data_IF_875967418758
#
_entry.id   IF_875967418758
#
_cell.length_a   1.000
_cell.length_b   1.000
_cell.length_c   1.000
_cell.angle_alpha   90.00
_cell.angle_beta   90.00
_cell.angle_gamma   90.00
#
_symmetry.space_group_name_H-M   'P 1'
#
loop_
_entity.id
_entity.type
_entity.pdbx_description
1 polymer ?
#
# COMPACT_ATOMS: atom_id res chain seq x y z
N UNK A 1 -33.52 -13.63 -20.98
CA UNK A 1 -32.27 -12.91 -21.60
C UNK A 1 -32.74 -11.56 -22.12
N UNK A 2 -32.01 -10.54 -21.58
CA UNK A 2 -32.26 -9.31 -21.89
C UNK A 2 -32.02 -8.61 -23.17
N UNK A 3 -32.54 -7.99 -23.96
CA UNK A 3 -31.63 -7.37 -25.37
C UNK A 3 -30.67 -6.88 -25.31
N UNK A 4 -30.35 -6.47 -24.44
CA UNK A 4 -28.98 -5.52 -24.14
C UNK A 4 -27.93 -6.53 -23.67
N UNK A 5 -28.08 -7.20 -23.44
CA UNK A 5 -27.01 -8.90 -23.41
C UNK A 5 -27.18 -9.61 -24.52
N UNK A 6 -27.70 -9.70 -25.35
CA UNK A 6 -27.70 -10.52 -26.66
C UNK A 6 -26.93 -9.82 -27.83
N UNK A 7 -26.77 -8.05 -27.46
CA UNK A 7 -26.31 -7.07 -27.99
C UNK A 7 -24.21 -7.13 -27.78
N UNK A 8 -24.90 -7.13 -26.42
CA UNK A 8 -23.41 -7.13 -25.93
C UNK A 8 -22.39 -8.75 -26.08
N UNK A 9 -22.79 -9.73 -26.35
CA UNK A 9 -22.37 -11.27 -26.96
C UNK A 9 -22.20 -11.14 -27.85
N UNK A 10 -22.50 -9.75 -29.14
CA UNK A 10 -22.43 -10.05 -30.54
C UNK A 10 -21.31 -8.98 -30.74
N UNK A 11 -20.74 -8.46 -29.74
CA UNK A 11 -20.03 -7.04 -29.69
C UNK A 11 -18.76 -7.83 -28.82
N UNK A 12 -18.91 -9.15 -28.45
CA UNK A 12 -17.47 -10.19 -27.88
C UNK A 12 -17.26 -10.00 -26.74
N UNK A 13 -18.58 -9.37 -25.78
CA UNK A 13 -18.19 -8.84 -24.24
C UNK A 13 -18.56 -10.78 -23.63
N UNK A 14 -18.12 -10.89 -22.87
CA UNK A 14 -17.76 -11.98 -21.86
C UNK A 14 -19.51 -12.02 -21.54
N UNK A 15 -20.39 -12.88 -20.78
CA UNK A 15 -21.48 -12.87 -20.46
C UNK A 15 -21.40 -12.43 -18.98
N UNK A 16 -20.61 -12.44 -17.85
CA UNK A 16 -20.47 -11.56 -17.03
C UNK A 16 -20.46 -9.69 -16.99
N UNK A 17 -20.40 -9.22 -18.34
CA UNK A 17 -20.38 -8.11 -18.53
C UNK A 17 -21.12 -7.31 -18.27
N UNK A 18 -22.53 -7.61 -18.37
CA UNK A 18 -24.02 -7.37 -17.85
C UNK A 18 -24.22 -7.00 -16.62
N UNK A 19 -23.05 -7.43 -15.72
CA UNK A 19 -23.22 -6.75 -14.19
C UNK A 19 -22.93 -5.27 -14.31
N UNK A 20 -21.86 -4.99 -15.06
CA UNK A 20 -21.03 -3.60 -15.27
C UNK A 20 -22.43 -2.64 -14.97
N UNK A 21 -23.46 -3.14 -15.85
CA UNK A 21 -24.78 -1.70 -15.63
C UNK A 21 -25.01 -1.45 -14.54
N UNK A 22 -25.24 -2.25 -13.48
CA UNK A 22 -25.32 -2.72 -11.74
C UNK A 22 -24.48 -1.25 -11.07
N UNK A 23 -22.90 -1.01 -11.31
CA UNK A 23 -22.18 -0.06 -10.95
C UNK A 23 -21.73 1.18 -11.78
N UNK A 24 -22.45 2.30 -10.75
CA UNK A 24 -21.99 3.62 -10.99
C UNK A 24 -20.90 3.84 -10.61
N UNK A 25 -19.77 3.85 -11.50
CA UNK A 25 -18.14 4.52 -10.95
C UNK A 25 -17.75 5.88 -10.54
N UNK A 26 -17.26 5.73 -9.59
CA UNK A 26 -16.89 7.28 -9.03
C UNK A 26 -15.58 7.66 -8.81
N UNK A 27 -15.04 8.21 -7.77
CA UNK A 27 -13.21 8.78 -8.20
C UNK A 27 -12.46 7.66 -7.81
N UNK A 28 -11.32 7.99 -8.45
CA UNK A 28 -10.02 7.17 -8.51
C UNK A 28 -9.67 6.91 -6.96
N UNK A 29 -9.38 5.86 -6.36
CA UNK A 29 -8.97 5.53 -5.25
C UNK A 29 -7.37 5.59 -5.00
N UNK A 30 -7.10 4.66 -6.25
CA UNK A 30 -5.40 4.71 -6.17
C UNK A 30 -5.31 4.02 -7.70
N UNK A 31 -3.54 4.13 -8.37
CA UNK A 31 -3.59 3.68 -9.23
C UNK A 31 -2.43 3.07 -8.61
N UNK A 32 -1.98 1.97 -10.01
CA UNK A 32 -0.83 1.44 -9.54
C UNK A 32 -0.42 0.74 -10.66
N UNK A 33 0.63 0.20 -10.95
CA UNK A 33 1.28 -0.60 -11.89
C UNK A 33 0.32 -1.61 -12.88
N UNK A 34 -0.68 -2.35 -12.36
CA UNK A 34 -1.25 -2.96 -13.13
C UNK A 34 -2.85 -2.91 -13.23
N UNK A 35 -3.27 -2.00 -12.42
CA UNK A 35 -4.55 -1.31 -12.88
C UNK A 35 -5.23 -0.33 -11.92
N UNK A 36 -6.36 0.44 -11.73
CA UNK A 36 -7.00 1.58 -11.21
C UNK A 36 -7.94 1.43 -10.34
N UNK A 37 -7.67 1.41 -8.82
CA UNK A 37 -8.62 1.22 -8.03
C UNK A 37 -9.80 2.46 -8.22
N UNK A 38 -11.44 2.31 -7.98
CA UNK A 38 -12.26 3.24 -8.56
C UNK A 38 -12.93 3.01 -7.42
N UNK A 39 -13.66 3.87 -6.44
CA UNK A 39 -14.90 4.00 -5.81
C UNK A 39 -16.37 3.14 -6.55
N UNK A 40 -17.30 2.88 -6.35
CA UNK A 40 -18.61 2.76 -6.83
C UNK A 40 -20.37 2.51 -6.29
N UNK A 41 -20.83 3.02 -6.75
CA UNK A 41 -22.12 2.69 -6.07
C UNK A 41 -22.68 1.55 -6.54
N UNK A 42 -22.99 0.39 -5.88
CA UNK A 42 -23.79 -0.48 -6.79
C UNK A 42 -24.78 -1.31 -5.61
N UNK A 43 -25.60 -2.07 -5.86
CA UNK A 43 -27.01 -2.49 -5.23
C UNK A 43 -26.51 -2.83 -3.94
N UNK A 44 -25.52 -3.32 -3.31
CA UNK A 44 -24.93 -3.55 -2.23
C UNK A 44 -24.20 -2.21 -1.23
N UNK A 45 -24.53 -0.98 -1.88
CA UNK A 45 -23.70 0.16 -1.63
C UNK A 45 -22.33 0.32 -1.95
N UNK A 46 -21.74 1.27 -1.26
CA UNK A 46 -20.79 1.78 -1.92
C UNK A 46 -19.82 0.45 -1.90
N UNK A 47 -18.69 0.62 -2.88
CA UNK A 47 -17.93 -0.62 -3.32
C UNK A 47 -16.51 -0.11 -3.95
N UNK A 48 -15.40 -0.95 -3.36
CA UNK A 48 -14.09 -0.36 -4.47
C UNK A 48 -13.95 -1.63 -5.14
N UNK A 49 -13.84 -1.07 -6.57
CA UNK A 49 -13.40 -1.81 -7.71
C UNK A 49 -12.32 -1.59 -8.13
N UNK A 50 -11.51 -2.48 -8.22
CA UNK A 50 -10.21 -3.12 -8.86
C UNK A 50 -10.02 -3.12 -10.08
N UNK A 51 -9.84 -2.48 -11.09
CA UNK A 51 -9.39 -2.47 -12.83
C UNK A 51 -8.41 -2.87 -13.31
N UNK A 52 -8.43 -4.29 -13.11
CA UNK A 52 -7.05 -5.31 -13.89
C UNK A 52 -7.07 -5.43 -15.50
N UNK A 53 -6.11 -4.57 -16.39
CA UNK A 53 -5.95 -4.78 -17.88
C UNK A 53 -5.65 -6.07 -18.41
N UNK A 54 -6.77 -7.36 -19.36
CA UNK A 54 -6.09 -8.12 -19.79
C UNK A 54 -4.76 -8.52 -20.55
N UNK A 55 -4.72 -7.51 -20.61
CA UNK A 55 -3.01 -6.98 -21.76
C UNK A 55 -1.71 -7.34 -20.94
N UNK A 56 -1.76 -6.97 -19.57
CA UNK A 56 -0.78 -7.36 -18.49
C UNK A 56 -0.67 -9.10 -18.03
N UNK A 57 -1.61 -9.55 -18.37
CA UNK A 57 -2.05 -10.58 -17.97
C UNK A 57 -2.08 -12.07 -18.88
N UNK A 58 -2.13 -11.53 -20.47
CA UNK A 58 -1.93 -12.06 -21.52
C UNK A 58 -1.60 -13.67 -21.39
N UNK A 59 -2.28 -14.50 -22.01
CA UNK A 59 -1.80 -15.62 -21.60
C UNK A 59 -1.19 -16.64 -20.34
N UNK A 60 -2.12 -16.17 -19.10
CA UNK A 60 -1.93 -16.66 -18.16
C UNK A 60 -3.66 -16.18 -17.22
N UNK A 61 -4.39 -15.96 -18.08
CA UNK A 61 -5.78 -15.63 -17.54
C UNK A 61 -6.43 -16.76 -16.44
N UNK A 62 -5.76 -18.09 -17.00
CA UNK A 62 -6.54 -18.99 -16.40
C UNK A 62 -6.11 -18.78 -14.74
N UNK A 63 -4.60 -18.33 -14.69
CA UNK A 63 -4.08 -17.79 -12.99
C UNK A 63 -4.92 -17.07 -12.81
N UNK A 64 -5.95 -15.99 -13.06
CA UNK A 64 -6.64 -14.63 -12.35
C UNK A 64 -7.60 -15.34 -12.46
N UNK A 65 -8.67 -16.31 -12.92
CA UNK A 65 -9.89 -17.04 -12.40
C UNK A 65 -9.48 -18.00 -11.05
N UNK A 66 -8.35 -18.83 -11.31
CA UNK A 66 -8.24 -19.27 -10.17
C UNK A 66 -7.70 -18.50 -8.96
N UNK A 67 -7.71 -17.58 -9.01
CA UNK A 67 -7.22 -16.60 -7.89
C UNK A 67 -8.43 -15.76 -7.26
N UNK A 68 -9.31 -15.86 -8.50
CA UNK A 68 -10.84 -15.30 -7.83
C UNK A 68 -11.41 -15.79 -7.52
N UNK A 69 -11.55 -17.03 -8.09
CA UNK A 69 -12.13 -18.37 -6.92
C UNK A 69 -11.77 -18.71 -5.71
N UNK A 70 -9.95 -18.50 -5.29
CA UNK A 70 -9.84 -18.37 -3.76
C UNK A 70 -10.39 -16.85 -3.16
N UNK A 71 -10.14 -15.98 -3.73
CA UNK A 71 -11.11 -14.94 -3.63
C UNK A 71 -12.02 -14.95 -2.91
N UNK A 72 -12.86 -15.70 -3.56
CA UNK A 72 -14.22 -15.26 -3.12
C UNK A 72 -14.50 -16.31 -1.88
N UNK A 73 -13.46 -17.75 -1.43
CA UNK A 73 -13.38 -18.26 -0.58
C UNK A 73 -13.12 -17.55 0.81
N UNK A 74 -11.79 -16.45 0.88
CA UNK A 74 -11.78 -15.62 1.84
C UNK A 74 -12.78 -15.31 2.44
N UNK A 75 -13.03 -15.57 3.97
CA UNK A 75 -13.52 -15.27 4.95
C UNK A 75 -12.98 -14.02 5.78
N UNK A 76 -12.82 -13.81 6.54
CA UNK A 76 -12.01 -13.16 7.90
C UNK A 76 -12.35 -11.83 8.05
N UNK A 77 -12.73 -11.80 9.42
CA UNK A 77 -12.79 -10.05 9.87
C UNK A 77 -11.34 -9.23 9.15
N UNK A 78 -10.37 -9.34 9.64
CA UNK A 78 -9.18 -8.67 9.02
C UNK A 78 -8.55 -8.86 7.89
N UNK A 79 -10.24 -9.11 6.67
CA UNK A 79 -9.41 -9.41 5.28
C UNK A 79 -10.48 -8.49 4.92
N UNK A 80 -10.55 -7.91 3.57
CA UNK A 80 -11.53 -6.91 3.00
C UNK A 80 -12.31 -8.01 2.40
N UNK A 81 -13.31 -7.93 1.80
CA UNK A 81 -14.64 -8.79 1.98
C UNK A 81 -14.78 -8.92 0.38
N UNK A 82 -14.89 -9.90 -0.48
CA UNK A 82 -14.62 -9.87 -1.38
C UNK A 82 -16.51 -9.81 -1.52
N UNK A 83 -16.90 -9.24 -2.89
CA UNK A 83 -18.66 -8.63 -3.03
C UNK A 83 -18.59 -9.69 -4.36
N UNK A 84 -18.09 -8.91 -5.75
CA UNK A 84 -18.42 -10.09 -6.94
C UNK A 84 -17.22 -9.91 -7.70
N UNK A 85 -17.06 -9.98 -8.91
CA UNK A 85 -16.47 -9.82 -9.98
C UNK A 85 -17.10 -9.75 -11.40
N UNK A 86 -16.62 -8.74 -12.15
CA UNK A 86 -17.19 -9.28 -13.64
C UNK A 86 -16.02 -9.37 -15.12
N UNK A 87 -16.27 -9.24 -16.16
CA UNK A 87 -15.18 -9.01 -16.74
C UNK A 87 -15.52 -8.06 -18.64
N UNK A 88 -14.85 -7.34 -18.62
CA UNK A 88 -15.18 -7.03 -20.32
C UNK A 88 -14.27 -8.01 -20.91
N UNK A 89 -14.00 -7.77 -22.42
CA UNK A 89 -13.65 -7.96 -23.51
C UNK A 89 -11.66 -7.42 -22.96
N UNK A 90 -11.32 -6.88 -22.48
CA UNK A 90 -10.26 -6.50 -22.25
C UNK A 90 -9.86 -6.17 -20.76
N UNK A 91 -10.85 -6.40 -19.93
CA UNK A 91 -10.49 -6.10 -18.44
C UNK A 91 -10.98 -7.19 -17.29
N UNK A 92 -10.41 -7.25 -16.66
CA UNK A 92 -11.24 -7.88 -15.19
C UNK A 92 -11.65 -6.46 -14.25
N UNK A 93 -12.73 -6.67 -13.59
CA UNK A 93 -13.00 -5.64 -12.06
C UNK A 93 -13.27 -6.54 -10.85
N UNK A 94 -12.81 -6.27 -10.31
CA UNK A 94 -12.47 -7.07 -9.00
C UNK A 94 -13.19 -6.06 -7.76
N UNK A 95 -14.64 -6.39 -7.40
CA UNK A 95 -15.27 -5.79 -6.17
C UNK A 95 -15.27 -5.79 -4.92
N UNK A 96 -14.72 -5.48 -4.22
CA UNK A 96 -14.89 -5.99 -2.63
C UNK A 96 -14.87 -4.59 -1.55
N UNK A 97 -15.61 -4.90 -0.87
CA UNK A 97 -15.62 -3.63 0.57
C UNK A 97 -14.92 -2.51 0.11
N UNK A 98 -15.62 -1.26 0.52
CA UNK A 98 -14.75 -0.12 0.51
C UNK A 98 -14.88 0.40 1.90
N UNK A 99 -13.35 0.58 2.47
CA UNK A 99 -12.85 0.98 3.11
C UNK A 99 -12.95 2.43 3.30
N UNK A 100 -13.31 3.01 4.43
CA UNK A 100 -13.33 4.54 4.09
C UNK A 100 -12.48 5.21 5.42
N UNK A 101 -12.02 4.68 6.49
CA UNK A 101 -11.40 4.91 7.65
C UNK A 101 -9.52 5.06 7.59
N UNK A 102 -9.27 5.50 6.28
CA UNK A 102 -7.98 5.92 5.66
C UNK A 102 -6.69 4.66 5.97
N UNK A 103 -5.81 4.75 6.18
CA UNK A 103 -4.45 3.94 5.87
C UNK A 103 -4.06 3.90 7.53
N UNK A 104 -3.48 2.82 8.28
CA UNK A 104 -3.03 2.38 9.56
C UNK A 104 -2.01 3.57 9.85
N UNK A 105 -1.27 4.04 9.14
CA UNK A 105 -0.42 5.08 9.85
C UNK A 105 -1.01 6.31 9.88
N UNK A 106 -1.61 6.66 9.06
CA UNK A 106 -2.57 8.33 8.73
C UNK A 106 -3.62 8.58 10.00
N UNK A 107 -4.48 7.29 10.35
CA UNK A 107 -5.23 6.98 11.48
C UNK A 107 -4.29 7.02 12.86
N UNK A 108 -3.09 6.99 12.79
CA UNK A 108 -2.52 6.58 14.40
C UNK A 108 -2.28 8.27 14.62
N UNK A 109 -1.52 8.64 13.16
CA UNK A 109 -1.19 10.38 13.68
C UNK A 109 -2.52 11.13 13.87
N UNK A 110 -3.25 11.05 13.90
CA UNK A 110 -4.21 11.61 13.96
C UNK A 110 -5.63 10.69 15.50
N UNK A 111 -4.33 10.41 16.37
CA UNK A 111 -4.68 9.77 17.44
C UNK A 111 -3.87 11.10 18.23
N UNK A 112 -5.13 11.06 19.89
CA UNK A 112 -3.96 11.85 21.15
C UNK A 112 -2.84 10.86 21.60
N UNK A 113 -2.41 9.90 21.44
CA UNK A 113 -1.38 8.94 21.84
C UNK A 113 -1.50 7.76 21.71
N UNK A 114 -0.74 6.68 21.04
CA UNK A 114 -0.29 5.72 20.47
C UNK A 114 0.54 4.68 21.07
N UNK A 115 0.53 4.06 21.81
CA UNK A 115 1.62 3.17 22.58
C UNK A 115 2.03 1.69 22.47
N UNK A 116 2.85 1.39 22.28
CA UNK A 116 3.28 0.13 22.37
C UNK A 116 2.45 -1.14 22.16
N UNK A 117 1.10 -0.95 23.87
CA UNK A 117 0.25 -1.49 23.67
C UNK A 117 -0.91 -1.42 22.16
N UNK A 118 -1.43 -0.09 21.79
CA UNK A 118 -1.88 -0.04 20.43
C UNK A 118 -1.47 -0.76 19.53
N UNK A 119 -0.14 -0.47 18.64
CA UNK A 119 0.65 -1.40 18.04
C UNK A 119 0.50 -2.78 18.20
N UNK A 120 0.54 -3.40 19.12
CA UNK A 120 0.58 -5.15 19.41
C UNK A 120 -0.91 -5.67 18.99
N UNK A 121 -1.82 -5.09 19.38
CA UNK A 121 -2.94 -5.28 18.62
C UNK A 121 -3.03 -4.51 17.58
N UNK A 122 -2.97 -3.60 16.98
CA UNK A 122 -2.78 -3.56 15.66
C UNK A 122 -1.44 -4.89 14.83
N UNK A 123 -0.49 -4.80 15.48
CA UNK A 123 -0.40 -6.00 14.42
C UNK A 123 -0.76 -7.25 14.53
N UNK A 124 -1.52 -7.75 15.77
CA UNK A 124 -2.29 -8.83 16.25
C UNK A 124 -3.10 -9.26 15.20
N UNK A 125 -4.37 -8.18 15.00
CA UNK A 125 -4.93 -7.96 14.04
C UNK A 125 -4.51 -8.48 12.76
N UNK A 126 -3.66 -7.61 12.21
CA UNK A 126 -2.84 -8.14 11.06
C UNK A 126 -2.41 -9.65 10.64
N UNK A 127 -1.40 -9.90 11.95
CA UNK A 127 -0.90 -11.31 11.70
C UNK A 127 -1.90 -12.39 12.00
N UNK A 128 -2.96 -12.48 12.56
CA UNK A 128 -4.46 -12.99 12.14
C UNK A 128 -5.14 -12.97 11.03
N UNK A 129 -5.42 -12.40 9.96
CA UNK A 129 -5.27 -12.19 8.83
C UNK A 129 -4.61 -12.88 7.69
N UNK A 130 -2.94 -12.57 8.16
CA UNK A 130 -1.79 -13.42 7.48
C UNK A 130 -1.97 -14.99 7.68
N UNK A 131 -1.72 -15.45 9.04
CA UNK A 131 -2.45 -16.69 9.37
C UNK A 131 -3.34 -17.07 8.90
N UNK A 132 -4.53 -16.72 8.74
CA UNK A 132 -5.62 -17.08 7.96
C UNK A 132 -5.14 -17.34 6.27
N UNK A 133 -4.58 -16.72 5.80
CA UNK A 133 -4.03 -16.91 4.70
C UNK A 133 -3.18 -17.83 4.27
N UNK A 134 -2.32 -17.60 4.97
CA UNK A 134 -0.70 -19.15 5.15
C UNK A 134 -1.50 -20.53 5.25
N UNK A 135 -2.69 -20.35 5.93
CA UNK A 135 -3.63 -21.94 6.20
C UNK A 135 -4.67 -22.12 5.04
N UNK A 136 -5.00 -21.13 4.52
CA UNK A 136 -5.75 -21.29 3.30
C UNK A 136 -4.39 -21.82 1.72
N UNK A 137 -3.00 -21.78 2.28
CA UNK A 137 -2.55 -21.79 1.26
C UNK A 137 -1.91 -20.57 -0.23
N UNK A 138 -2.65 -19.38 0.82
CA UNK A 138 -2.01 -18.09 0.00
C UNK A 138 -1.41 -17.72 0.91
N UNK A 139 -0.43 -17.17 -0.30
CA UNK A 139 0.67 -15.29 0.04
C UNK A 139 0.14 -14.14 -0.32
N UNK A 140 0.32 -13.33 0.95
CA UNK A 140 -0.53 -11.72 0.13
C UNK A 140 0.58 -11.65 -0.97
N UNK A 141 1.98 -11.35 -0.30
CA UNK A 141 3.16 -10.91 -1.26
C UNK A 141 3.79 -9.44 -1.57
N UNK A 142 2.61 -8.52 -0.72
CA UNK A 142 2.47 -7.26 -1.06
C UNK A 142 2.48 -6.50 0.21
N UNK A 143 2.40 -7.22 1.21
CA UNK A 143 2.46 -6.57 3.13
C UNK A 143 3.10 -5.54 2.61
N UNK A 144 2.14 -4.17 3.00
CA UNK A 144 2.67 -2.73 3.38
C UNK A 144 1.63 -1.95 4.03
N UNK A 145 2.46 -1.17 4.54
CA UNK A 145 1.34 -0.23 5.55
C UNK A 145 0.09 0.38 4.28
N UNK A 146 0.49 0.76 3.51
CA UNK A 146 -0.59 1.27 2.31
C UNK A 146 -1.94 0.13 1.77
N UNK A 147 -1.61 -0.92 2.02
CA UNK A 147 -2.73 -2.32 1.95
C UNK A 147 -3.16 -2.46 3.56
N UNK A 148 -2.96 -1.89 4.82
CA UNK A 148 -3.81 -1.75 5.79
C UNK A 148 -4.60 -0.80 5.96
N UNK A 149 -5.47 -0.66 6.20
CA UNK A 149 -6.80 -0.21 5.76
C UNK A 149 -8.01 0.10 7.06
N UNK A 150 -8.57 1.05 7.93
CA UNK A 150 -9.56 0.71 8.52
C UNK A 150 -10.98 1.08 7.74
N UNK A 151 -11.78 -0.12 7.82
CA UNK A 151 -13.32 -0.20 7.60
C UNK A 151 -13.69 1.47 6.90
N UNK A 152 -14.07 2.02 8.55
CA UNK A 152 -14.86 3.40 8.74
C UNK A 152 -13.80 4.33 9.69
N UNK A 153 -14.75 5.46 9.49
CA UNK A 153 -13.57 6.42 10.37
C UNK A 153 -13.74 5.85 12.05
N UNK A 154 -14.78 5.51 12.82
CA UNK A 154 -14.99 5.30 13.39
C UNK A 154 -14.06 4.87 14.52
N UNK A 155 -13.91 5.29 15.73
CA UNK A 155 -12.85 5.04 16.71
C UNK A 155 -12.15 3.41 17.21
N UNK A 156 -13.31 2.65 16.76
CA UNK A 156 -13.72 0.96 16.80
C UNK A 156 -13.54 0.69 15.60
N UNK A 157 -13.12 1.26 14.77
CA UNK A 157 -13.87 0.09 13.45
C UNK A 157 -12.17 -0.69 13.42
N UNK A 158 -12.55 -1.77 12.57
CA UNK A 158 -11.58 -2.70 11.63
C UNK A 158 -10.55 -2.16 11.15
N UNK A 159 -9.22 -2.96 11.73
CA UNK A 159 -8.11 -2.84 10.62
C UNK A 159 -8.19 -3.87 9.50
N UNK A 160 -8.62 -3.97 8.42
CA UNK A 160 -8.50 -4.54 7.11
C UNK A 160 -7.28 -4.88 6.32
N UNK A 161 -6.66 -6.49 6.03
CA UNK A 161 -5.85 -5.97 4.97
C UNK A 161 -6.27 -6.01 3.26
N UNK A 162 -5.94 -5.21 2.87
CA UNK A 162 -6.69 -4.66 1.27
C UNK A 162 -5.43 -5.07 0.74
N UNK A 163 -5.81 -5.26 -0.72
CA UNK A 163 -5.10 -5.58 -1.97
C UNK A 163 -4.10 -6.56 -2.49
N UNK A 164 -4.70 -8.39 -2.07
CA UNK A 164 -4.14 -8.89 -2.72
C UNK A 164 -3.64 -9.13 -4.04
N UNK A 165 -2.34 -9.29 -3.86
CA UNK A 165 -1.51 -9.29 -5.23
C UNK A 165 -1.48 -10.15 -6.58
N UNK A 166 -2.93 -10.01 -6.68
CA UNK A 166 -3.46 -11.10 -7.82
C UNK A 166 -2.42 -11.03 -8.83
N UNK A 167 -2.30 -9.27 -9.31
CA UNK A 167 -1.31 -9.57 -10.50
C UNK A 167 -0.03 -9.38 -10.87
N UNK A 168 0.60 -9.89 -9.12
CA UNK A 168 2.24 -9.91 -9.34
C UNK A 168 2.37 -11.49 -9.12
N UNK A 169 1.69 -12.58 -9.27
CA UNK A 169 2.14 -13.80 -9.73
C UNK A 169 2.34 -14.51 -10.82
N UNK A 170 2.02 -13.54 -12.06
CA UNK A 170 2.37 -12.95 -13.25
C UNK A 170 3.57 -12.22 -13.88
N UNK A 171 4.51 -11.83 -12.52
CA UNK A 171 5.41 -11.22 -13.50
C UNK A 171 6.69 -11.92 -13.61
N UNK A 172 6.85 -11.88 -15.12
CA UNK A 172 8.25 -12.97 -15.17
C UNK A 172 9.21 -12.35 -14.16
N UNK A 173 10.37 -12.66 -13.93
CA UNK A 173 11.68 -12.58 -13.10
C UNK A 173 12.13 -11.45 -13.47
N UNK A 174 11.57 -10.95 -14.99
CA UNK A 174 12.20 -9.40 -15.22
C UNK A 174 11.23 -8.02 -15.23
N UNK A 175 10.49 -8.26 -15.36
CA UNK A 175 9.69 -7.47 -14.95
C UNK A 175 9.30 -7.10 -13.56
N UNK A 176 9.21 -7.97 -12.47
CA UNK A 176 8.93 -8.10 -11.19
C UNK A 176 9.91 -6.91 -10.33
N UNK A 177 10.85 -6.91 -11.08
CA UNK A 177 11.66 -5.63 -10.05
C UNK A 177 11.70 -4.35 -10.79
N UNK A 178 11.12 -3.75 -12.01
CA UNK A 178 11.40 -2.73 -12.41
C UNK A 178 9.64 -2.04 -11.88
N UNK A 179 8.73 -2.83 -11.52
CA UNK A 179 7.56 -2.67 -10.87
C UNK A 179 7.91 -2.56 -9.34
N UNK A 180 8.57 -2.94 -8.64
CA UNK A 180 8.86 -3.01 -7.40
C UNK A 180 9.59 -1.51 -6.92
N UNK A 181 10.24 -0.68 -8.56
CA UNK A 181 10.87 -0.14 -7.53
C UNK A 181 10.40 1.45 -6.40
N UNK A 182 9.08 1.37 -6.07
CA UNK A 182 8.75 2.27 -5.26
C UNK A 182 8.72 1.45 -3.80
N UNK A 183 8.82 -0.12 -3.58
CA UNK A 183 7.86 -0.86 -2.31
C UNK A 183 8.92 -1.22 -1.82
N UNK A 184 9.99 -1.67 -2.32
CA UNK A 184 11.36 -3.08 -1.68
C UNK A 184 11.99 -2.19 -0.02
N UNK A 185 11.26 -1.17 0.32
CA UNK A 185 11.63 -1.30 1.54
C UNK A 185 10.93 -2.26 2.62
N UNK A 186 9.81 -3.12 2.10
CA UNK A 186 9.38 -4.43 3.04
C UNK A 186 9.46 -5.34 2.49
N UNK A 187 9.93 -5.77 1.44
CA UNK A 187 10.15 -7.10 -0.09
C UNK A 187 11.43 -7.83 1.13
N UNK A 188 11.13 -8.75 1.42
CA UNK A 188 11.95 -10.00 1.95
C UNK A 188 13.36 -10.13 0.85
N UNK A 189 14.28 -10.43 1.24
CA UNK A 189 15.74 -10.35 0.40
C UNK A 189 15.89 -11.50 -0.87
N UNK A 190 15.10 -12.50 -0.23
CA UNK A 190 14.85 -14.10 -1.18
C UNK A 190 13.70 -12.86 -2.56
N UNK A 191 12.69 -12.36 -2.04
CA UNK A 191 12.47 -12.28 -3.04
C UNK A 191 13.11 -10.95 -3.98
N UNK A 192 14.21 -9.96 -2.97
CA UNK A 192 14.67 -9.10 -3.69
C UNK A 192 15.95 -9.93 -4.74
N UNK A 193 16.36 -10.80 -4.47
CA UNK A 193 17.38 -11.83 -4.85
C UNK A 193 16.88 -12.86 -6.14
N UNK A 194 15.62 -13.29 -6.16
CA UNK A 194 14.85 -13.60 -6.84
C UNK A 194 14.82 -15.22 -6.90
N UNK A 195 15.01 -16.13 -5.68
CA UNK A 195 15.06 -16.79 -5.20
C UNK A 195 13.90 -17.88 -5.41
N UNK A 196 12.31 -16.88 -4.71
CA UNK A 196 11.31 -17.53 -4.36
C UNK A 196 10.63 -16.43 -3.68
N UNK A 197 8.86 -16.70 -3.76
CA UNK A 197 8.55 -16.24 -3.06
C UNK A 197 7.62 -17.00 -2.33
N UNK A 198 7.42 -17.48 -0.69
CA UNK A 198 6.40 -18.22 -0.37
C UNK A 198 5.88 -17.56 1.35
N UNK A 199 5.68 -18.35 1.76
CA UNK A 199 4.43 -17.81 3.46
C UNK A 199 5.52 -16.65 3.73
N UNK A 200 6.94 -16.84 4.07
CA UNK A 200 7.86 -16.41 4.84
C UNK A 200 7.85 -14.90 4.41
N UNK A 201 7.86 -15.08 3.44
CA UNK A 201 8.23 -13.42 2.54
C UNK A 201 7.11 -12.44 3.66
N UNK A 202 6.06 -12.83 3.37
CA UNK A 202 5.08 -11.60 4.43
C UNK A 202 4.91 -11.54 5.77
N UNK A 203 5.76 -12.32 6.62
CA UNK A 203 6.40 -12.65 7.87
C UNK A 203 7.71 -11.17 8.22
N UNK A 204 7.97 -11.77 6.49
CA UNK A 204 9.34 -10.52 6.85
C UNK A 204 8.61 -9.02 6.86
N UNK A 205 7.93 -8.75 5.74
CA UNK A 205 7.11 -7.65 5.42
C UNK A 205 6.43 -7.68 6.84
N UNK A 206 5.33 -8.40 8.05
CA UNK A 206 4.94 -7.78 9.14
C UNK A 206 6.21 -6.98 9.96
N UNK A 207 7.06 -8.13 10.11
CA UNK A 207 8.64 -7.46 11.13
C UNK A 207 8.50 -6.14 10.50
N UNK A 208 9.02 -5.90 9.03
CA UNK A 208 9.17 -4.13 8.83
C UNK A 208 8.06 -3.22 9.44
N UNK A 209 6.97 -4.08 8.99
CA UNK A 209 5.84 -2.78 9.36
C UNK A 209 5.86 -2.76 11.04
N UNK A 210 6.05 -3.62 11.62
CA UNK A 210 5.95 -4.00 13.25
C UNK A 210 7.40 -2.78 13.87
N UNK A 211 8.55 -2.77 13.22
CA UNK A 211 10.11 -1.91 13.52
C UNK A 211 9.23 -0.59 13.53
N UNK A 212 9.17 -0.15 11.88
CA UNK A 212 8.07 1.35 11.72
C UNK A 212 7.42 1.42 12.51
N UNK A 213 6.19 0.70 12.92
CA UNK A 213 4.80 1.38 13.82
C UNK A 213 5.67 1.60 15.15
N UNK A 214 6.88 1.08 15.86
CA UNK A 214 7.27 1.12 17.15
C UNK A 214 8.25 2.19 17.38
N UNK A 215 9.00 3.02 16.33
CA UNK A 215 9.69 3.71 16.21
C UNK A 215 9.72 4.83 14.90
N UNK A 216 8.79 5.07 14.15
CA UNK A 216 8.59 5.73 13.05
C UNK A 216 10.20 5.73 12.03
N UNK A 217 10.35 4.76 11.69
CA UNK A 217 11.47 4.76 10.50
C UNK A 217 11.70 2.94 10.22
N UNK A 218 12.03 3.18 8.93
CA UNK A 218 12.26 1.50 8.83
C UNK A 218 13.51 0.84 9.15
N UNK A 219 13.78 -0.20 9.14
CA UNK A 219 14.61 -0.81 9.78
C UNK A 219 16.01 -1.12 8.66
N UNK A 220 15.78 -0.83 7.12
CA UNK A 220 16.48 -0.54 6.15
C UNK A 220 16.42 0.89 5.76
N UNK A 221 17.51 1.20 5.11
CA UNK A 221 17.59 2.83 4.87
C UNK A 221 17.76 2.79 3.42
N UNK A 222 18.13 2.05 2.87
CA UNK A 222 19.16 2.17 1.26
C UNK A 222 18.04 2.26 0.24
N UNK A 223 18.39 3.11 -0.34
CA UNK A 223 17.51 3.67 -1.66
C UNK A 223 18.18 2.88 -2.88
N UNK A 224 19.01 2.20 -2.99
CA UNK A 224 19.85 1.07 -3.90
C UNK A 224 19.40 -0.15 -3.74
N UNK A 225 18.63 -0.51 -4.38
CA UNK A 225 18.30 -2.22 -4.33
C UNK A 225 19.54 -3.09 -3.93
N UNK A 226 20.85 -2.99 -4.58
CA UNK A 226 22.14 -3.86 -4.21
C UNK A 226 22.50 -3.91 -2.67
N UNK A 227 22.32 -2.23 -2.40
CA UNK A 227 22.97 -2.00 -1.05
C UNK A 227 21.82 -2.82 0.23
N UNK A 228 20.36 -2.06 -0.23
CA UNK A 228 19.34 -2.73 0.69
C UNK A 228 19.35 -4.23 0.00
N UNK A 229 19.57 -4.96 -0.05
CA UNK A 229 19.97 -6.32 -0.35
C UNK A 229 20.65 -6.67 1.12
N UNK A 230 22.33 -5.92 0.22
CA UNK A 230 23.38 -6.39 1.37
C UNK A 230 22.84 -5.87 2.86
N UNK A 231 22.29 -4.62 3.16
CA UNK A 231 22.09 -4.32 4.49
C UNK A 231 20.78 -5.48 4.85
N UNK A 232 19.86 -6.29 3.98
CA UNK A 232 19.05 -7.07 4.63
C UNK A 232 19.52 -8.33 5.04
N UNK A 233 20.68 -8.83 4.31
CA UNK A 233 20.93 -9.98 4.24
C UNK A 233 22.72 -9.91 5.72
N UNK A 234 23.36 -8.94 5.68
CA UNK A 234 24.57 -8.99 6.27
C UNK A 234 24.37 -8.18 7.52
N UNK A 235 23.76 -6.83 7.76
CA UNK A 235 23.72 -6.27 8.87
C UNK A 235 22.05 -6.72 9.48
N UNK A 236 22.56 -7.19 11.20
CA UNK A 236 21.57 -7.37 12.01
C UNK A 236 20.01 -6.10 12.37
N UNK A 237 19.40 -6.39 12.75
CA UNK A 237 18.50 -5.41 12.56
C UNK A 237 18.78 -4.12 14.07
N UNK A 238 19.04 -3.16 14.05
CA UNK A 238 19.90 -2.27 14.51
C UNK A 238 18.70 -1.53 15.48
N UNK A 239 18.58 -1.51 16.33
CA UNK A 239 17.20 -0.62 17.64
C UNK A 239 18.42 0.40 18.07
N UNK A 240 18.14 1.98 17.65
CA UNK A 240 18.95 2.83 17.76
C UNK A 240 17.91 3.28 19.21
N UNK A 241 19.38 3.37 20.53
CA UNK A 241 18.69 3.96 21.67
C UNK A 241 18.00 5.15 21.84
N UNK A 242 18.06 6.05 21.41
CA UNK A 242 16.88 6.58 20.88
C UNK A 242 15.62 6.97 21.06
N UNK A 243 15.35 5.44 20.43
CA UNK A 243 14.23 5.35 19.87
C UNK A 243 13.38 3.97 20.89
N UNK A 244 14.30 3.34 21.05
CA UNK A 244 14.12 1.88 21.47
C UNK A 244 14.18 1.80 23.08
N UNK A 245 14.60 2.93 23.80
CA UNK A 245 14.88 2.26 25.13
C UNK A 245 13.71 2.47 25.76
N UNK A 246 12.63 2.76 25.38
CA UNK A 246 11.39 2.68 26.17
C UNK A 246 10.40 1.66 25.54
N UNK A 247 11.13 0.84 24.37
CA UNK A 247 10.54 -0.20 23.92
C UNK A 247 10.76 -1.35 24.87
N UNK A 248 9.60 -2.67 24.57
CA UNK A 248 9.86 -3.91 25.64
C UNK A 248 10.89 -4.26 24.76
N UNK A 249 11.22 -5.35 25.52
CA UNK A 249 12.60 -6.36 24.79
C UNK A 249 11.49 -7.62 23.89
N UNK A 250 10.50 -7.91 24.94
CA UNK A 250 9.28 -8.94 23.61
C UNK A 250 8.77 -8.21 22.49
N UNK A 251 8.99 -7.13 22.36
CA UNK A 251 8.62 -6.72 20.91
C UNK A 251 10.18 -6.28 20.35
N UNK A 252 11.32 -6.47 20.80
CA UNK A 252 12.55 -6.75 19.86
C UNK A 252 12.57 -8.12 19.32
N UNK A 253 12.67 -9.03 20.85
CA UNK A 253 12.47 -10.20 20.15
C UNK A 253 11.60 -10.89 18.70
N UNK A 254 10.30 -10.37 19.15
CA UNK A 254 9.13 -10.26 18.22
C UNK A 254 9.22 -10.14 16.61
N UNK A 255 10.43 -8.91 16.65
CA UNK A 255 10.92 -8.30 15.13
C UNK A 255 12.17 -9.13 14.93
N UNK A 256 12.81 -9.86 16.11
CA UNK A 256 13.73 -10.06 15.68
C UNK A 256 13.71 -11.97 14.82
N UNK A 257 12.47 -12.52 15.37
CA UNK A 257 11.54 -14.07 14.97
C UNK A 257 11.20 -13.38 13.16
N UNK A 258 10.98 -12.25 12.81
CA UNK A 258 10.21 -11.91 11.51
C UNK A 258 11.63 -11.54 10.59
N UNK A 259 12.10 -10.84 11.34
CA UNK A 259 13.25 -9.93 10.24
C UNK A 259 14.90 -11.10 10.12
N UNK A 260 14.49 -12.50 10.01
CA UNK A 260 15.80 -13.45 9.67
C UNK A 260 15.72 -13.38 8.28
N UNK A 261 17.02 -12.69 7.81
CA UNK A 261 17.26 -13.34 6.71
C UNK A 261 17.01 -14.81 5.81
N UNK A 262 17.18 -15.90 6.42
CA UNK A 262 16.59 -17.06 6.15
C UNK A 262 15.35 -17.42 6.51
N UNK A 263 14.90 -17.64 5.11
CA UNK A 263 13.31 -17.64 5.04
C UNK A 263 12.84 -19.59 6.31
N UNK A 264 13.91 -20.30 6.09
CA UNK A 264 14.05 -21.50 6.95
C UNK A 264 13.87 -21.14 7.93
N UNK A 265 14.47 -20.40 8.84
CA UNK A 265 14.45 -20.07 9.95
C UNK A 265 13.84 -18.87 10.88
N UNK A 266 12.95 -18.39 9.66
CA UNK A 266 12.23 -17.15 10.13
C UNK A 266 10.83 -17.32 10.21
N UNK A 267 10.22 -17.06 11.19
CA UNK A 267 9.01 -17.61 12.23
C UNK A 267 7.75 -17.67 11.07
N UNK A 268 7.09 -18.52 10.94
CA UNK A 268 5.80 -18.82 10.60
C UNK A 268 4.62 -18.43 11.27
N UNK A 269 3.70 -17.55 10.67
CA UNK A 269 2.61 -16.76 11.04
C UNK A 269 1.61 -17.67 12.35
N UNK A 270 1.78 -19.11 12.85
CA UNK A 270 1.79 -19.94 13.40
C UNK A 270 2.31 -19.20 14.79
N UNK A 271 3.76 -19.28 14.88
CA UNK A 271 4.61 -19.47 15.74
C UNK A 271 4.44 -18.10 16.21
N UNK A 272 4.34 -17.10 15.20
CA UNK A 272 4.15 -15.48 15.90
C UNK A 272 3.07 -15.20 16.65
N UNK A 273 1.75 -15.81 16.16
CA UNK A 273 0.50 -15.47 17.28
C UNK A 273 0.77 -16.38 18.45
N UNK A 274 1.56 -16.91 18.81
CA UNK A 274 2.40 -17.08 20.00
C UNK A 274 3.21 -16.60 21.21
N UNK A 275 3.61 -15.68 20.50
CA UNK A 275 4.23 -14.88 21.41
C UNK A 275 4.10 -13.54 22.34
N UNK A 276 4.64 -14.07 23.66
CA UNK A 276 3.95 -12.88 24.72
C UNK A 276 3.92 -11.34 24.27
N UNK A 277 4.30 -10.77 23.35
CA UNK A 277 4.13 -9.48 23.20
C UNK A 277 2.98 -9.15 22.00
N UNK A 278 1.99 -9.97 21.94
CA UNK A 278 1.25 -9.81 21.28
C UNK A 278 -0.22 -10.17 22.38
N UNK A 279 0.22 -10.31 23.49
CA UNK A 279 -0.67 -10.08 24.97
C UNK A 279 -0.84 -9.01 25.23
N UNK A 280 0.12 -7.60 24.91
CA UNK A 280 0.08 -6.77 25.78
C UNK A 280 0.51 -6.19 26.57
N UNK A 281 1.10 -7.56 27.56
CA UNK A 281 1.04 -7.30 29.14
C UNK A 281 2.43 -7.23 29.24
N UNK A 282 3.29 -7.30 28.58
CA UNK A 282 4.79 -6.63 27.95
C UNK A 282 4.96 -5.33 27.63
N UNK A 283 3.70 -4.79 27.14
CA UNK A 283 3.97 -3.55 26.36
C UNK A 283 4.04 -2.00 27.07
N UNK A 284 4.74 -1.01 26.83
CA UNK A 284 4.84 0.06 27.71
C UNK A 284 3.95 1.10 27.21
N UNK A 285 3.76 1.91 28.20
CA UNK A 285 2.68 2.85 28.36
C UNK A 285 3.49 4.51 27.44
N UNK A 286 4.49 4.01 27.15
CA UNK A 286 5.24 4.79 26.08
C UNK A 286 4.30 5.31 24.67
N UNK A 287 4.49 6.88 24.91
CA UNK A 287 3.76 7.93 23.68
C UNK A 287 5.05 7.54 22.09
N UNK A 288 4.61 7.02 21.13
CA UNK A 288 4.85 6.50 19.85
C UNK A 288 4.59 7.47 18.73
N UNK A 289 3.54 8.21 19.00
CA UNK A 289 2.90 9.35 17.97
C UNK A 289 3.77 10.33 17.39
N UNK A 290 4.50 11.37 18.40
CA UNK A 290 5.80 11.88 18.05
C UNK A 290 7.09 11.25 16.39
N UNK A 291 7.32 10.17 16.82
CA UNK A 291 8.17 9.31 15.69
C UNK A 291 7.19 9.11 14.48
N UNK A 292 6.09 8.90 14.82
CA UNK A 292 5.48 8.47 13.40
C UNK A 292 4.74 9.41 12.78
N UNK A 293 4.38 10.55 13.49
CA UNK A 293 4.02 12.11 12.89
C UNK A 293 4.99 12.22 11.92
N UNK A 294 6.37 12.20 12.49
CA UNK A 294 7.17 12.28 11.75
C UNK A 294 7.39 11.55 10.30
N UNK A 295 7.55 10.55 10.76
CA UNK A 295 7.53 9.09 9.56
C UNK A 295 6.28 9.23 8.56
N UNK A 296 5.27 10.13 8.70
CA UNK A 296 4.25 10.00 8.02
C UNK A 296 4.41 11.08 6.97
N UNK A 297 5.18 12.69 7.96
CA UNK A 297 5.55 13.74 6.80
C UNK A 297 6.09 12.99 5.54
N UNK A 298 7.72 12.46 6.17
CA UNK A 298 8.18 11.92 4.81
C UNK A 298 7.86 11.42 3.50
N UNK A 299 7.10 9.71 4.43
CA UNK A 299 6.31 9.18 3.40
C UNK A 299 5.35 10.01 2.37
N UNK A 300 4.62 10.61 2.57
CA UNK A 300 4.03 11.82 1.87
C UNK A 300 4.48 12.38 1.01
N UNK A 301 6.10 13.29 1.50
CA UNK A 301 6.67 13.67 0.73
C UNK A 301 6.97 12.61 -0.48
N UNK A 302 7.54 11.93 -0.23
CA UNK A 302 8.60 10.84 -0.84
C UNK A 302 7.67 9.98 -1.73
N UNK A 303 5.91 10.00 -1.45
CA UNK A 303 4.84 9.38 -2.65
C UNK A 303 4.81 10.70 -3.14
N UNK A 304 4.81 11.71 -2.99
CA UNK A 304 4.78 13.01 -4.08
C UNK A 304 5.57 13.06 -5.38
N UNK A 305 6.86 12.91 -4.59
CA UNK A 305 8.17 12.79 -5.36
C UNK A 305 7.95 11.74 -6.79
N UNK A 306 7.88 10.35 -6.21
CA UNK A 306 7.30 9.10 -7.02
C UNK A 306 6.44 9.88 -7.81
N UNK A 307 5.05 10.36 -7.50
CA UNK A 307 4.39 10.54 -8.18
C UNK A 307 4.86 11.73 -9.48
N UNK A 308 5.19 12.13 -9.16
CA UNK A 308 5.56 13.40 -9.96
C UNK A 308 6.92 12.72 -11.07
N UNK A 309 7.80 11.40 -10.25
CA UNK A 309 8.54 10.80 -11.37
C UNK A 309 7.90 10.49 -12.68
N UNK A 310 6.85 9.60 -11.76
CA UNK A 310 5.99 8.76 -12.75
C UNK A 310 5.69 9.57 -13.62
N UNK A 311 5.18 10.76 -13.43
CA UNK A 311 4.38 11.27 -14.50
C UNK A 311 5.50 12.28 -15.52
N UNK A 312 6.44 12.39 -15.38
CA UNK A 312 7.37 12.86 -15.96
C UNK A 312 7.85 11.75 -16.96
N UNK A 313 8.02 10.28 -16.19
CA UNK A 313 8.51 9.29 -17.22
C UNK A 313 6.92 8.97 -18.53
N UNK A 314 6.22 8.82 -17.82
CA UNK A 314 4.86 8.82 -18.69
C UNK A 314 5.15 10.08 -20.00
N UNK A 315 5.25 11.23 -19.31
CA UNK A 315 5.37 12.20 -20.63
C UNK A 315 6.22 11.95 -21.68
N UNK A 316 7.44 11.54 -21.13
CA UNK A 316 8.32 11.21 -22.02
C UNK A 316 8.35 9.61 -22.80
N UNK A 317 7.34 8.96 -22.47
CA UNK A 317 6.98 7.58 -23.21
C UNK A 317 5.82 8.34 -24.49
N UNK A 318 5.00 9.30 -23.84
CA UNK A 318 4.48 9.95 -24.74
C UNK A 318 4.63 10.13 -25.59
N UNK A 319 5.70 11.40 -25.52
CA UNK A 319 6.44 12.08 -26.53
C UNK A 319 7.34 11.21 -27.06
N UNK A 320 7.59 9.85 -27.26
CA UNK A 320 8.15 9.01 -28.10
C UNK A 320 7.32 7.91 -28.64
N UNK A 321 5.89 8.09 -28.74
CA UNK A 321 4.68 6.94 -28.98
C UNK A 321 3.95 7.85 -30.01
N UNK A 322 4.33 9.08 -30.43
CA UNK A 322 3.77 10.19 -32.21
C UNK A 322 4.06 9.25 -33.14
N UNK A 323 3.50 8.00 -33.21
CA UNK A 323 3.17 7.32 -34.45
C UNK A 323 1.75 7.07 -34.82
N UNK A 324 1.24 7.66 -35.41
CA UNK A 324 -0.20 8.27 -35.83
C UNK A 324 -1.34 6.91 -35.76
N UNK A 325 -0.76 5.66 -35.50
CA UNK A 325 -1.76 4.49 -35.40
C UNK A 325 -2.37 3.69 -34.16
N UNK A 326 -2.17 4.49 -33.18
CA UNK A 326 -2.55 4.17 -31.99
C UNK A 326 -3.39 4.81 -31.44
N UNK A 327 -4.77 5.34 -31.60
CA UNK A 327 -5.30 6.40 -30.53
C UNK A 327 -6.64 5.94 -29.53
N UNK A 328 -6.34 4.96 -29.15
CA UNK A 328 -7.50 4.27 -28.17
C UNK A 328 -6.92 4.48 -26.17
N UNK A 329 -5.79 5.27 -26.12
CA UNK A 329 -5.97 5.97 -24.95
C UNK A 329 -6.84 7.37 -24.38
N UNK A 330 -7.67 7.88 -25.21
CA UNK A 330 -8.19 9.01 -25.02
C UNK A 330 -9.60 8.82 -24.06
N UNK A 331 -9.80 7.35 -24.22
CA UNK A 331 -11.45 7.32 -23.41
C UNK A 331 -11.62 7.10 -22.03
N UNK A 332 -10.60 7.71 -21.40
CA UNK A 332 -10.74 8.11 -19.69
C UNK A 332 -10.75 9.61 -19.69
N UNK A 333 -10.92 10.22 -20.58
CA UNK A 333 -10.98 11.68 -20.15
C UNK A 333 -12.40 12.49 -20.54
N UNK A 334 -13.39 11.54 -20.96
CA UNK A 334 -14.93 11.91 -22.13
C UNK A 334 -16.24 11.62 -21.44
N UNK A 335 -16.11 11.90 -19.90
CA UNK A 335 -17.68 11.39 -19.41
C UNK A 335 -17.84 12.61 -18.15
N UNK A 336 -17.10 13.65 -18.52
CA UNK A 336 -17.48 14.95 -17.73
C UNK A 336 -18.13 16.24 -18.16
N UNK A 337 -18.94 15.49 -19.37
CA UNK A 337 -20.21 17.21 -19.89
C UNK A 337 -21.43 17.08 -18.67
N UNK A 338 -20.97 17.86 -17.83
CA UNK A 338 -22.38 18.31 -16.94
C UNK A 338 -21.32 20.04 -16.43
N UNK A 339 -20.88 20.66 -16.40
CA UNK A 339 -21.73 21.55 -15.68
C UNK A 339 -20.39 22.00 -14.53
N UNK A 340 -19.39 22.48 -14.74
CA UNK A 340 -18.52 23.66 -13.79
C UNK A 340 -17.25 24.44 -13.95
N UNK A 341 -16.74 24.02 -15.21
CA UNK A 341 -15.03 24.75 -15.52
C UNK A 341 -14.55 25.82 -14.75
N UNK A 342 -15.60 27.00 -14.58
CA UNK A 342 -15.04 27.74 -14.04
C UNK A 342 -14.62 28.01 -12.59
N UNK A 343 -14.87 26.80 -11.36
CA UNK A 343 -14.94 26.57 -10.46
C UNK A 343 -14.05 25.82 -9.96
N UNK A 344 -13.60 24.92 -10.66
CA UNK A 344 -12.40 23.70 -10.62
C UNK A 344 -11.20 24.45 -10.95
N UNK A 345 -11.12 25.20 -11.73
CA UNK A 345 -9.48 25.79 -12.02
C UNK A 345 -8.98 26.90 -10.47
N UNK A 346 -10.28 27.63 -10.45
CA UNK A 346 -10.10 28.77 -9.66
C UNK A 346 -9.66 28.02 -8.19
N UNK A 347 -10.12 26.95 -7.65
CA UNK A 347 -10.10 26.22 -6.70
C UNK A 347 -8.68 25.74 -6.81
N UNK A 348 -8.35 24.53 -7.68
CA UNK A 348 -7.09 24.33 -7.70
C UNK A 348 -5.84 25.20 -8.00
N UNK A 349 -6.28 26.66 -8.64
CA UNK A 349 -4.97 27.64 -8.73
C UNK A 349 -5.12 28.06 -7.11
N UNK A 350 -6.24 28.40 -6.33
CA UNK A 350 -6.02 28.75 -5.03
C UNK A 350 -5.20 27.91 -4.14
N UNK A 351 -5.73 26.43 -4.37
CA UNK A 351 -4.49 24.44 -3.97
C UNK A 351 -3.27 25.26 -3.69
N UNK A 352 -2.60 25.01 -5.35
CA UNK A 352 -1.70 25.47 -5.82
C UNK A 352 -0.76 26.79 -5.33
N UNK A 353 -1.88 27.76 -4.86
CA UNK A 353 -1.23 29.23 -4.07
C UNK A 353 -0.73 28.70 -3.14
N UNK A 354 -1.76 28.26 -2.11
CA UNK A 354 -1.73 28.03 -0.37
C UNK A 354 -0.94 26.57 0.00
N UNK A 355 -0.05 25.65 -1.68
CA UNK A 355 1.15 25.00 -1.14
C UNK A 355 2.16 25.81 -1.81
N UNK A 356 2.06 26.45 -2.33
CA UNK A 356 3.22 27.34 -2.52
C UNK A 356 3.56 28.18 -1.51
N UNK A 357 2.97 28.91 -1.00
CA UNK A 357 2.65 29.74 0.32
C UNK A 357 3.43 28.77 1.41
N UNK A 358 2.52 27.76 1.76
CA UNK A 358 3.08 27.26 3.01
C UNK A 358 4.63 26.32 2.54
N UNK A 359 5.10 26.02 1.37
CA UNK A 359 6.44 26.01 1.22
C UNK A 359 7.65 27.09 1.17
N UNK A 360 6.81 28.57 0.68
CA UNK A 360 7.48 29.43 0.89
C UNK A 360 8.22 29.80 2.63
N UNK A 361 6.65 29.41 3.70
CA UNK A 361 6.92 29.78 4.82
C UNK A 361 8.05 29.05 5.46
N UNK A 362 7.70 27.02 5.31
CA UNK A 362 8.57 26.26 5.72
C UNK A 362 10.17 26.45 5.33
N UNK A 363 10.67 27.27 4.30
CA UNK A 363 11.91 27.43 4.05
C UNK A 363 12.34 28.42 4.56
N UNK A 364 11.60 29.38 5.00
CA UNK A 364 12.12 30.92 5.33
C UNK A 364 12.34 30.27 7.00
N UNK A 365 11.64 29.27 7.45
CA UNK A 365 11.70 28.51 8.73
C UNK A 365 13.14 28.09 8.98
N UNK A 366 13.39 27.07 7.74
CA UNK A 366 14.64 26.18 7.54
C UNK A 366 15.40 27.38 7.73
N UNK A 367 15.60 28.37 7.06
CA UNK A 367 16.86 29.36 6.94
C UNK A 367 16.60 30.19 8.12
N UNK A 368 15.91 30.70 9.12
CA UNK A 368 16.12 31.26 10.60
C UNK A 368 16.69 30.33 10.79
N UNK A 369 16.21 29.09 11.46
CA UNK A 369 16.28 28.41 12.53
C UNK A 369 18.78 27.80 11.54
N UNK A 370 18.56 27.81 10.49
CA UNK A 370 20.09 27.74 9.91
C UNK A 370 21.00 29.08 10.57
N UNK A 371 20.12 29.84 10.35
CA UNK A 371 21.01 31.36 10.69
C UNK A 371 21.34 31.58 12.23
N UNK A 372 20.07 30.70 13.14
CA UNK A 372 20.23 30.75 14.69
C UNK A 372 21.19 29.42 14.93
N UNK A 373 21.22 28.57 14.37
CA UNK A 373 22.15 27.63 14.45
C UNK A 373 23.36 28.00 14.64
N UNK A 374 24.03 28.34 13.32
CA UNK A 374 25.20 29.45 13.35
C UNK A 374 25.95 30.12 13.95
N UNK A 375 24.97 31.15 14.42
CA UNK A 375 25.16 31.94 15.41
C UNK A 375 25.55 31.64 16.73
N UNK A 376 24.41 30.34 17.10
CA UNK A 376 24.94 29.62 18.30
C UNK A 376 26.57 28.89 17.94
N UNK A 377 26.64 28.25 16.94
CA UNK A 377 27.89 27.74 17.11
C UNK A 377 29.48 28.68 16.72
N UNK A 378 28.86 30.36 16.28
CA UNK A 378 30.01 31.06 16.62
C UNK A 378 29.84 31.88 18.41
N UNK A 379 29.40 31.58 19.07
CA UNK A 379 29.76 32.01 20.46
C UNK A 379 30.43 31.41 21.25
N UNK A 380 30.49 30.06 20.87
CA UNK A 380 31.57 28.61 21.75
C UNK A 380 33.18 28.78 20.73
N UNK A 381 33.34 29.57 20.01
CA UNK A 381 34.97 29.89 19.50
C UNK A 381 35.50 31.20 19.75
N UNK A 382 35.46 32.08 21.13
CA UNK A 382 35.90 33.48 21.31
C UNK A 382 36.51 33.09 23.11
#
# INVERSE_FOLDING_TARGET
MSFSGMLNRLHGQPESYDKKSKYRFGRTLGAGTYGTVREADSPFGKVAVKIILKRNVKGNEKMVYDELEMLQRLKHEHIVKFIDWFESRDKFYIVTQLATGGELFDRICEQGKFTEKDASQCIRQVLSAVDYLHKNGVVHRDLKPENLLYVTSEPDSDLVLADFGIAKTLDSKEDSLQTMAGSFGYAAPEVMDRQGHGKPVDMWSLGVITYTLLCGYSPFRSENLKDLLLECTQNTVVFHERYWRDVSDDAKDFILRLIVPDQHKRWTSEQAMKHSWLSGETATDHDLLPELRSYRTKQRLRRAIEVVKLRNRIKALKDKDEDPENSDMADLADDDKDGGDGARLQALGLFALKEAKAKQESLQIEETMAKEAKRRSGQFSG
#
